data_IF_576418743929
#
_entry.id   IF_576418743929
#
_cell.length_a   1.000
_cell.length_b   1.000
_cell.length_c   1.000
_cell.angle_alpha   90.00
_cell.angle_beta   90.00
_cell.angle_gamma   90.00
#
_symmetry.space_group_name_H-M   'P 1'
#
loop_
_entity.id
_entity.type
_entity.pdbx_description
1 polymer ?
#
# COMPACT_ATOMS: atom_id res chain seq x y z
N UNK A 1 -12.95 31.87 -4.11
CA UNK A 1 -13.03 31.39 -2.57
C UNK A 1 -13.06 33.11 -1.75
N UNK A 2 -13.19 32.65 -0.45
CA UNK A 2 -13.61 33.88 0.35
C UNK A 2 -12.27 33.91 0.87
N UNK A 3 -12.11 35.70 1.08
CA UNK A 3 -10.53 36.00 1.42
C UNK A 3 -10.59 36.13 2.79
N UNK A 4 -11.73 35.68 3.60
CA UNK A 4 -11.21 35.58 5.46
C UNK A 4 -11.16 34.11 5.59
N UNK A 5 -11.26 33.28 4.70
CA UNK A 5 -10.99 31.82 5.11
C UNK A 5 -8.98 31.61 4.24
N UNK A 6 -8.69 32.49 3.48
CA UNK A 6 -7.84 32.34 3.05
C UNK A 6 -6.74 31.92 3.47
N UNK A 7 -6.68 32.51 4.78
CA UNK A 7 -5.14 32.60 5.84
C UNK A 7 -5.25 31.30 6.53
N UNK A 8 -6.46 30.91 6.83
CA UNK A 8 -6.65 29.92 7.68
C UNK A 8 -6.32 28.43 6.83
N UNK A 9 -6.52 28.66 5.84
CA UNK A 9 -6.43 27.62 4.72
C UNK A 9 -4.96 27.58 4.61
N UNK A 10 -4.14 28.46 4.22
CA UNK A 10 -2.51 28.77 3.97
C UNK A 10 -2.18 28.33 5.32
N UNK A 11 -2.55 28.57 6.60
CA UNK A 11 -1.82 28.04 7.93
C UNK A 11 -1.86 26.90 7.88
N UNK A 12 -3.14 25.94 7.58
CA UNK A 12 -3.45 24.79 7.51
C UNK A 12 -2.52 23.87 7.12
N UNK A 13 -2.62 24.23 5.11
CA UNK A 13 -1.83 24.02 4.53
C UNK A 13 -0.28 24.09 5.14
N UNK A 14 0.69 24.96 5.34
CA UNK A 14 1.74 25.24 6.04
C UNK A 14 1.84 24.33 7.20
N UNK A 15 0.92 24.23 8.44
CA UNK A 15 0.98 23.07 9.52
C UNK A 15 1.53 21.69 9.02
N UNK A 16 0.35 21.39 7.52
CA UNK A 16 0.24 20.01 7.66
C UNK A 16 1.36 19.40 6.96
N UNK A 17 2.09 20.32 5.98
CA UNK A 17 3.20 20.16 5.13
C UNK A 17 4.48 19.83 6.39
N UNK A 18 4.54 21.45 7.17
CA UNK A 18 5.78 21.23 8.27
C UNK A 18 5.54 19.51 9.20
N UNK A 19 4.32 19.37 9.13
CA UNK A 19 4.25 17.99 10.31
C UNK A 19 4.34 16.88 9.71
N UNK A 20 4.01 16.56 8.35
CA UNK A 20 4.29 15.80 7.48
C UNK A 20 5.65 15.01 7.19
N UNK A 21 6.61 16.77 6.93
CA UNK A 21 7.70 16.41 6.68
C UNK A 21 8.94 15.96 8.12
N UNK A 22 8.12 16.60 9.30
CA UNK A 22 8.91 15.71 10.32
C UNK A 22 8.56 14.53 10.72
N UNK A 23 7.22 13.92 10.36
CA UNK A 23 6.82 12.80 10.59
C UNK A 23 7.98 11.99 9.32
N UNK A 24 8.18 12.29 8.31
CA UNK A 24 8.76 11.54 7.00
C UNK A 24 10.26 11.62 7.73
N UNK A 25 10.71 12.79 8.38
CA UNK A 25 12.12 12.86 8.76
C UNK A 25 12.34 11.51 9.79
N UNK A 26 11.07 11.53 11.16
CA UNK A 26 11.08 11.04 12.18
C UNK A 26 11.03 9.01 11.94
N UNK A 27 10.27 9.02 10.53
CA UNK A 27 10.23 7.68 10.59
C UNK A 27 10.34 6.73 9.19
N UNK A 28 11.24 7.80 8.35
CA UNK A 28 11.98 7.29 7.32
C UNK A 28 12.92 8.02 7.43
N UNK A 29 13.88 7.43 6.09
CA UNK A 29 15.40 7.88 5.70
C UNK A 29 15.16 9.21 5.94
N UNK A 30 16.22 10.22 6.07
CA UNK A 30 17.17 9.64 6.44
C UNK A 30 17.74 9.41 8.32
N UNK A 31 16.76 9.72 9.06
CA UNK A 31 16.87 9.64 10.58
C UNK A 31 17.05 8.23 10.86
N UNK A 32 16.09 7.25 10.85
CA UNK A 32 16.08 6.11 11.19
C UNK A 32 17.77 5.71 10.55
N UNK A 33 18.11 5.16 9.19
CA UNK A 33 18.91 4.94 8.73
C UNK A 33 20.44 5.97 9.55
N UNK A 34 20.52 6.73 9.58
CA UNK A 34 21.39 7.16 10.52
C UNK A 34 21.83 6.86 12.22
N UNK A 35 20.41 6.50 12.38
CA UNK A 35 20.85 5.81 13.67
C UNK A 35 21.31 4.26 14.22
N UNK A 36 20.87 3.58 12.96
CA UNK A 36 21.49 2.46 12.62
C UNK A 36 23.20 2.53 12.04
N UNK A 37 23.04 3.41 11.02
CA UNK A 37 24.49 3.18 10.15
C UNK A 37 25.42 4.41 10.93
N UNK A 38 24.84 5.24 11.34
CA UNK A 38 26.43 6.04 11.95
C UNK A 38 26.43 7.14 10.89
N UNK A 39 26.04 7.14 9.78
CA UNK A 39 25.70 7.80 8.51
C UNK A 39 24.70 8.49 8.02
N UNK A 40 24.82 10.02 7.64
CA UNK A 40 23.48 9.79 7.07
C UNK A 40 24.10 10.02 5.27
N UNK A 41 22.61 9.04 4.79
CA UNK A 41 22.70 8.79 3.60
C UNK A 41 22.64 9.90 2.26
N UNK A 42 23.92 9.94 1.66
CA UNK A 42 23.44 11.01 0.55
C UNK A 42 22.37 10.81 -0.32
N UNK A 43 21.60 9.46 -0.06
CA UNK A 43 20.45 9.51 -1.00
C UNK A 43 19.42 10.57 -1.02
N UNK A 44 19.67 11.39 -0.37
CA UNK A 44 18.42 11.90 -0.06
C UNK A 44 18.32 13.41 -0.74
N UNK A 45 19.20 13.81 -1.83
CA UNK A 45 19.36 14.21 -2.80
C UNK A 45 19.34 13.96 -4.46
N UNK A 46 19.19 12.50 -4.33
CA UNK A 46 19.54 12.37 -6.02
C UNK A 46 18.15 12.24 -6.25
N UNK A 47 17.86 13.49 -7.17
CA UNK A 47 16.84 13.11 -8.21
C UNK A 47 17.21 12.37 -9.17
N UNK A 48 16.16 11.18 -9.28
CA UNK A 48 16.31 9.88 -10.69
C UNK A 48 16.42 11.25 -11.70
N UNK A 49 17.20 10.97 -12.61
CA UNK A 49 17.25 11.00 -13.79
C UNK A 49 17.17 10.33 -15.12
N UNK A 50 16.29 9.21 -14.64
CA UNK A 50 16.53 7.69 -15.24
C UNK A 50 14.89 7.14 -15.31
N UNK A 51 14.39 6.86 -16.62
CA UNK A 51 13.17 6.12 -16.63
C UNK A 51 12.24 5.53 -15.73
N UNK A 52 11.21 5.65 -14.69
CA UNK A 52 10.82 5.17 -14.32
C UNK A 52 10.18 3.57 -14.60
N UNK A 53 10.68 3.02 -15.80
CA UNK A 53 10.53 1.64 -16.28
C UNK A 53 8.99 1.66 -15.97
N UNK A 54 8.18 1.68 -15.82
CA UNK A 54 6.40 2.12 -15.00
C UNK A 54 5.81 1.69 -16.64
N UNK A 55 5.61 1.77 -17.92
CA UNK A 55 4.93 1.79 -18.68
C UNK A 55 5.47 -0.20 -18.80
N UNK A 56 6.96 -0.48 -19.28
CA UNK A 56 7.25 -1.75 -18.87
C UNK A 56 6.74 -2.62 -18.26
N UNK A 57 6.94 -2.09 -16.76
CA UNK A 57 6.51 -3.06 -15.81
C UNK A 57 4.08 -3.37 -15.98
N UNK A 58 3.94 -1.95 -16.37
CA UNK A 58 2.66 -2.33 -16.93
C UNK A 58 2.02 -2.93 -18.14
N UNK A 59 3.18 -2.90 -19.14
CA UNK A 59 2.51 -4.40 -19.85
C UNK A 59 3.04 -5.62 -19.35
N UNK A 60 4.36 -5.41 -19.18
CA UNK A 60 4.22 -7.11 -18.33
C UNK A 60 3.05 -7.59 -18.17
N UNK A 61 2.41 -6.47 -16.82
CA UNK A 61 1.40 -6.99 -15.66
C UNK A 61 0.41 -7.85 -16.66
N UNK A 62 -0.20 -6.63 -17.78
CA UNK A 62 -0.95 -6.76 -18.64
C UNK A 62 -1.07 -7.60 -19.23
N UNK A 63 0.18 -8.18 -20.35
CA UNK A 63 0.61 -9.56 -20.83
C UNK A 63 0.68 -10.76 -19.93
N UNK A 64 1.02 -10.69 -18.87
CA UNK A 64 0.11 -11.61 -17.83
C UNK A 64 -0.46 -11.49 -16.86
N UNK A 65 -1.64 -11.05 -17.41
CA UNK A 65 -3.36 -11.24 -16.92
C UNK A 65 -3.71 -12.44 -16.48
N UNK A 66 -4.49 -13.34 -15.50
CA UNK A 66 -5.18 -14.15 -15.23
C UNK A 66 -6.06 -14.03 -14.63
N UNK A 67 -7.35 -14.52 -15.57
CA UNK A 67 -8.54 -14.27 -14.64
C UNK A 67 -9.09 -14.71 -13.60
N UNK A 68 -7.99 -15.39 -12.75
CA UNK A 68 -8.56 -15.78 -11.31
C UNK A 68 -7.32 -15.05 -10.63
N UNK A 69 -6.11 -14.23 -11.31
CA UNK A 69 -5.12 -13.73 -10.77
C UNK A 69 -3.96 -14.90 -10.23
N UNK A 70 -2.80 -14.50 -9.68
CA UNK A 70 -1.36 -15.34 -9.39
C UNK A 70 -1.52 -15.17 -8.15
N UNK A 71 -2.37 -14.49 -7.22
CA UNK A 71 -2.35 -15.13 -5.91
C UNK A 71 -1.97 -13.84 -4.98
N UNK A 72 -2.52 -13.64 -3.67
CA UNK A 72 -2.07 -12.30 -3.16
C UNK A 72 -0.75 -11.82 -2.96
N UNK A 73 -0.29 -10.69 -3.54
CA UNK A 73 0.91 -10.31 -3.60
C UNK A 73 2.14 -11.14 -4.34
N UNK A 74 1.59 -11.05 -5.47
CA UNK A 74 2.26 -12.49 -6.28
C UNK A 74 3.61 -11.63 -6.79
N UNK A 75 4.77 -12.37 -6.46
CA UNK A 75 6.13 -12.55 -6.83
C UNK A 75 6.71 -13.16 -8.05
N UNK A 76 7.90 -12.64 -8.66
CA UNK A 76 8.47 -13.35 -9.37
C UNK A 76 9.94 -13.53 -8.66
N UNK A 77 10.03 -15.07 -8.90
CA UNK A 77 11.68 -15.29 -8.39
C UNK A 77 12.78 -14.74 -9.33
N UNK A 78 12.81 -14.25 -10.39
CA UNK A 78 13.83 -14.30 -11.40
C UNK A 78 13.93 -13.04 -12.24
N UNK A 79 12.67 -12.06 -12.03
CA UNK A 79 12.32 -11.19 -13.09
C UNK A 79 12.75 -9.73 -12.74
N UNK A 80 14.06 -9.86 -13.95
CA UNK A 80 14.80 -7.87 -13.74
C UNK A 80 13.94 -7.05 -13.59
N UNK A 81 12.18 -7.18 -13.47
CA UNK A 81 11.20 -6.38 -13.51
C UNK A 81 10.41 -6.94 -12.63
N UNK A 82 11.21 -6.80 -11.22
CA UNK A 82 10.52 -7.20 -9.78
C UNK A 82 8.94 -6.42 -9.98
N UNK A 83 8.14 -7.74 -10.32
CA UNK A 83 6.53 -7.51 -10.84
C UNK A 83 5.50 -6.74 -9.89
N UNK A 84 5.60 -5.69 -9.44
CA UNK A 84 4.93 -4.70 -8.93
C UNK A 84 4.30 -3.43 -9.56
N UNK A 85 3.03 -3.77 -10.42
CA UNK A 85 3.19 -2.32 -11.55
C UNK A 85 2.25 -1.51 -10.27
N UNK A 86 3.63 -0.29 -10.37
CA UNK A 86 3.00 0.75 -9.88
C UNK A 86 1.16 1.66 -10.38
N UNK A 87 0.32 0.67 -10.29
CA UNK A 87 -1.10 0.95 -10.40
C UNK A 87 -1.71 0.12 -9.96
N UNK A 88 -2.57 0.50 -9.21
CA UNK A 88 -3.63 -0.44 -8.18
C UNK A 88 -4.57 -1.00 -8.74
N UNK A 89 -5.02 -1.28 -9.95
CA UNK A 89 -5.96 -1.35 -10.61
C UNK A 89 -5.15 -2.33 -11.61
N UNK A 90 -3.90 -2.51 -11.67
CA UNK A 90 -3.45 -3.54 -12.52
C UNK A 90 -3.32 -4.47 -11.67
N UNK A 91 -2.39 -3.93 -10.19
CA UNK A 91 -2.44 -4.74 -9.10
C UNK A 91 -3.34 -5.63 -8.69
N UNK A 92 -4.40 -5.13 -8.61
CA UNK A 92 -5.69 -6.26 -8.01
C UNK A 92 -5.98 -7.49 -9.35
N UNK A 93 -5.56 -6.54 -10.55
CA UNK A 93 -6.44 -7.65 -11.31
C UNK A 93 -4.82 -8.88 -11.40
N UNK A 94 -3.47 -8.34 -11.68
CA UNK A 94 -2.62 -9.20 -11.49
C UNK A 94 -2.70 -10.18 -10.31
N UNK A 95 -3.19 -10.32 -9.20
CA UNK A 95 -2.85 -10.62 -8.05
C UNK A 95 -4.33 -11.21 -7.72
N UNK A 96 -5.20 -11.25 -8.17
CA UNK A 96 -6.98 -11.57 -8.08
C UNK A 96 -7.71 -11.52 -9.00
N UNK A 97 -7.08 -11.32 -10.22
CA UNK A 97 -7.94 -11.87 -11.24
C UNK A 97 -9.05 -10.64 -11.72
N UNK A 98 -9.45 -10.66 -13.18
CA UNK A 98 -10.25 -10.07 -13.59
C UNK A 98 -11.96 -9.18 -13.13
N UNK A 99 -12.23 -10.43 -11.99
CA UNK A 99 -13.28 -10.31 -10.84
C UNK A 99 -13.18 -8.99 -9.99
N UNK A 100 -12.10 -9.47 -9.00
CA UNK A 100 -11.89 -8.39 -7.87
C UNK A 100 -11.42 -6.90 -8.44
N UNK A 101 -10.92 -7.30 -9.63
CA UNK A 101 -10.48 -5.39 -10.55
C UNK A 101 -11.74 -4.65 -10.56
N UNK A 102 -12.50 -5.65 -11.42
CA UNK A 102 -13.64 -4.89 -11.68
C UNK A 102 -14.92 -4.60 -10.52
N UNK A 103 -14.60 -5.22 -9.58
CA UNK A 103 -15.40 -5.29 -8.43
C UNK A 103 -14.67 -4.01 -7.67
N UNK A 104 -13.30 -3.65 -7.59
CA UNK A 104 -12.51 -2.49 -7.36
C UNK A 104 -12.89 -1.42 -7.81
N UNK A 105 -13.00 -1.43 -9.36
CA UNK A 105 -13.60 -0.44 -10.10
C UNK A 105 -14.76 0.21 -9.42
N UNK A 106 -16.22 -0.87 -9.53
CA UNK A 106 -17.08 -0.46 -8.97
C UNK A 106 -17.22 0.20 -7.68
N UNK A 107 -16.68 -0.28 -7.01
CA UNK A 107 -16.41 0.61 -5.44
C UNK A 107 -16.19 2.15 -5.41
N UNK A 108 -14.53 2.28 -6.09
CA UNK A 108 -13.94 3.48 -6.62
C UNK A 108 -15.35 4.51 -7.50
N UNK A 109 -16.02 3.67 -8.03
CA UNK A 109 -17.07 4.53 -8.47
C UNK A 109 -17.89 5.22 -7.70
N UNK A 110 -18.88 4.01 -7.19
CA UNK A 110 -19.87 4.42 -5.88
C UNK A 110 -19.47 5.10 -5.09
N UNK A 111 -17.68 5.14 -4.44
CA UNK A 111 -17.31 6.14 -3.58
C UNK A 111 -17.58 7.69 -4.09
N UNK A 112 -16.81 7.52 -5.70
CA UNK A 112 -16.94 8.43 -6.09
C UNK A 112 -18.30 9.81 -6.49
N UNK A 113 -19.32 8.75 -6.52
CA UNK A 113 -20.51 9.21 -6.87
C UNK A 113 -21.38 9.52 -5.58
N UNK A 114 -21.02 9.20 -4.62
CA UNK A 114 -21.80 9.06 -3.03
C UNK A 114 -20.54 10.54 -2.54
N UNK A 115 -19.30 10.85 -3.08
CA UNK A 115 -18.99 11.95 -2.58
C UNK A 115 -19.38 12.60 -3.13
N UNK A 116 -19.45 13.15 -4.37
CA UNK A 116 -20.31 14.29 -5.38
C UNK A 116 -21.43 14.50 -4.83
N UNK A 117 -22.95 13.17 -4.27
CA UNK A 117 -24.53 13.14 -3.99
C UNK A 117 -23.94 13.91 -2.82
N UNK A 118 -23.32 13.64 -1.75
CA UNK A 118 -23.32 13.90 -0.50
C UNK A 118 -23.20 15.29 0.10
N UNK A 119 -24.29 15.97 0.75
CA UNK A 119 -24.38 17.40 1.41
C UNK A 119 -23.50 17.64 2.48
N UNK A 120 -23.28 16.36 3.19
CA UNK A 120 -22.39 16.52 4.69
C UNK A 120 -20.59 16.86 4.26
N UNK A 121 -20.45 18.04 4.69
CA UNK A 121 -19.15 18.48 4.58
C UNK A 121 -18.02 17.45 5.02
N UNK A 122 -17.96 16.92 6.12
CA UNK A 122 -17.54 16.26 6.72
C UNK A 122 -17.31 14.77 6.12
N UNK A 123 -18.50 14.21 5.15
CA UNK A 123 -18.33 13.12 4.44
C UNK A 123 -17.44 13.28 3.50
N UNK A 124 -17.70 14.32 2.70
CA UNK A 124 -17.60 15.03 1.54
C UNK A 124 -15.59 15.18 1.70
N UNK A 125 -15.12 15.49 2.88
CA UNK A 125 -14.06 16.10 2.97
C UNK A 125 -13.30 14.71 3.56
N UNK A 126 -13.42 13.52 3.63
CA UNK A 126 -13.08 12.65 4.36
C UNK A 126 -12.58 11.67 2.84
N UNK A 127 -13.82 11.48 2.05
CA UNK A 127 -14.53 10.78 0.95
C UNK A 127 -13.43 11.91 -0.60
N UNK A 128 -13.33 13.07 -0.59
CA UNK A 128 -12.26 13.53 -1.53
C UNK A 128 -10.48 13.05 -1.07
N UNK A 129 -10.31 13.53 0.19
CA UNK A 129 -8.95 12.56 1.10
C UNK A 129 -8.83 11.07 0.43
N UNK A 130 -9.59 10.02 0.67
CA UNK A 130 -9.63 8.89 -0.24
C UNK A 130 -9.85 8.58 -1.12
N UNK A 131 -10.33 9.46 -2.62
CA UNK A 131 -10.30 9.26 -3.95
C UNK A 131 -8.55 10.07 -4.33
N UNK A 132 -8.64 11.20 -3.41
CA UNK A 132 -7.34 11.27 -3.89
C UNK A 132 -6.00 10.43 -3.89
N UNK A 133 -5.86 9.14 -2.75
CA UNK A 133 -5.17 8.57 -2.62
C UNK A 133 -5.45 7.51 -3.83
N UNK A 134 -6.51 7.06 -4.00
CA UNK A 134 -6.97 6.31 -5.15
C UNK A 134 -6.54 6.74 -6.44
N UNK A 135 -6.77 7.93 -6.46
CA UNK A 135 -6.18 8.47 -7.89
C UNK A 135 -5.06 8.58 -8.33
N UNK A 136 -4.01 8.69 -7.00
CA UNK A 136 -2.62 8.97 -6.73
C UNK A 136 -1.81 7.22 -7.15
N UNK A 137 -2.86 6.19 -6.87
CA UNK A 137 -2.37 4.64 -6.32
C UNK A 137 -2.65 4.43 -7.82
N UNK A 138 -3.40 5.20 -9.15
CA UNK A 138 -3.19 4.08 -10.29
C UNK A 138 -2.01 4.76 -11.20
N UNK A 139 -1.27 5.74 -10.48
CA UNK A 139 -0.36 5.85 -11.60
C UNK A 139 1.67 5.70 -10.28
N UNK A 140 1.25 5.69 -9.16
CA UNK A 140 2.16 5.10 -8.15
C UNK A 140 1.75 3.97 -7.19
N UNK A 141 2.98 3.30 -7.25
CA UNK A 141 2.11 1.98 -6.37
C UNK A 141 1.75 2.04 -4.94
N UNK A 142 0.97 3.08 -4.87
CA UNK A 142 0.92 3.43 -3.04
C UNK A 142 0.41 2.47 -2.41
N UNK A 143 -0.72 2.09 -2.76
CA UNK A 143 -1.41 1.05 -2.26
C UNK A 143 -0.53 -0.32 -2.07
N UNK A 144 0.50 -0.46 -2.08
CA UNK A 144 1.93 -1.31 -2.34
C UNK A 144 2.30 -1.16 -0.99
N UNK A 145 2.20 0.03 -0.46
CA UNK A 145 3.21 0.03 0.66
C UNK A 145 2.46 0.45 1.69
N UNK A 146 3.03 -0.21 3.14
CA UNK A 146 2.27 -0.69 4.64
C UNK A 146 1.47 0.74 5.20
N UNK A 147 2.64 1.73 4.96
CA UNK A 147 2.49 3.45 5.53
C UNK A 147 1.02 3.69 4.60
N UNK A 148 1.05 3.68 3.43
CA UNK A 148 0.16 4.20 2.95
C UNK A 148 -1.11 3.41 2.47
N UNK A 149 -0.94 1.93 2.75
CA UNK A 149 -2.28 1.19 3.40
C UNK A 149 -3.29 1.33 4.43
N UNK A 150 -1.77 1.91 5.53
CA UNK A 150 -2.28 2.55 7.34
C UNK A 150 -3.19 3.82 7.14
N UNK A 151 -2.38 4.79 6.40
CA UNK A 151 -3.39 5.93 5.70
C UNK A 151 -4.55 5.53 5.31
N UNK A 152 -5.27 4.51 3.65
CA UNK A 152 -5.90 4.60 3.47
C UNK A 152 -7.25 3.70 4.15
N UNK A 153 -6.71 3.01 5.14
CA UNK A 153 -7.95 2.23 6.49
C UNK A 153 -8.23 3.19 7.11
N UNK A 154 -7.51 4.42 7.60
CA UNK A 154 -7.95 5.22 8.80
C UNK A 154 -8.38 6.24 8.14
N UNK A 155 -8.22 6.83 6.55
CA UNK A 155 -9.10 7.63 5.97
C UNK A 155 -10.85 6.87 5.45
N UNK A 156 -10.36 5.67 5.16
CA UNK A 156 -11.74 4.92 5.17
C UNK A 156 -12.34 4.61 6.40
N UNK A 157 -12.13 4.86 7.40
CA UNK A 157 -12.98 4.21 8.72
C UNK A 157 -13.24 5.49 9.32
N UNK A 158 -12.57 6.92 9.46
CA UNK A 158 -13.45 7.88 9.47
C UNK A 158 -14.28 8.32 8.40
N UNK A 159 -13.87 8.12 7.10
CA UNK A 159 -15.00 8.23 6.08
C UNK A 159 -16.51 7.32 6.68
N UNK A 160 -16.46 5.67 7.48
CA UNK A 160 -17.49 5.52 7.48
C UNK A 160 -18.15 5.52 9.16
N UNK A 161 -17.09 6.15 9.90
CA UNK A 161 -17.63 6.99 10.63
C UNK A 161 -18.79 7.81 10.72
N UNK A 162 -18.55 8.60 9.77
CA UNK A 162 -19.59 9.94 9.68
C UNK A 162 -20.92 9.04 8.46
N UNK A 163 -20.66 8.19 8.01
CA UNK A 163 -21.80 7.83 7.48
C UNK A 163 -22.69 7.19 8.35
N UNK A 164 -21.85 6.23 9.36
CA UNK A 164 -22.84 5.41 10.63
C UNK A 164 -23.53 6.33 10.95
N UNK A 165 -24.64 6.52 11.12
CA UNK A 165 -25.65 6.45 12.50
C UNK A 165 -25.04 6.11 13.79
N UNK A 166 -24.40 6.84 14.68
CA UNK A 166 -24.03 6.54 16.20
C UNK A 166 -24.93 5.25 16.43
N UNK A 167 -25.18 4.43 16.11
CA UNK A 167 -26.17 3.50 16.81
C UNK A 167 -25.54 2.95 18.57
N UNK A 168 -25.95 2.98 19.27
CA UNK A 168 -25.36 3.00 20.81
C UNK A 168 -25.02 1.35 20.70
N UNK A 169 -23.81 1.12 20.13
CA UNK A 169 -23.03 0.05 20.13
C UNK A 169 -23.35 -0.97 22.02
N UNK A 170 -23.69 -1.72 21.98
CA UNK A 170 -23.72 -2.43 23.07
C UNK A 170 -22.39 -3.12 23.18
N UNK A 171 -21.75 -2.54 24.52
CA UNK A 171 -20.11 -2.79 24.65
C UNK A 171 -20.12 -4.46 24.62
N UNK A 172 -20.14 -5.75 24.07
CA UNK A 172 -19.71 -6.70 23.75
C UNK A 172 -18.33 -6.70 23.95
N UNK A 173 -17.79 -7.81 25.34
CA UNK A 173 -16.60 -7.53 25.52
C UNK A 173 -16.23 -8.71 24.93
N UNK A 174 -16.94 -9.57 24.18
CA UNK A 174 -16.63 -11.28 23.71
C UNK A 174 -15.82 -10.22 22.00
N UNK A 175 -16.37 -9.68 21.49
CA UNK A 175 -15.98 -8.80 19.90
C UNK A 175 -14.74 -7.97 20.57
N UNK A 176 -14.55 -7.10 21.43
CA UNK A 176 -13.18 -6.72 22.20
C UNK A 176 -11.98 -7.35 22.29
N UNK A 177 -12.29 -9.06 23.28
CA UNK A 177 -11.42 -9.68 23.00
C UNK A 177 -11.05 -10.02 22.08
N UNK A 178 -12.23 -10.56 20.52
CA UNK A 178 -11.81 -10.96 19.91
C UNK A 178 -10.92 -10.59 18.58
N UNK A 179 -11.05 -8.89 18.59
CA UNK A 179 -10.57 -7.89 18.18
C UNK A 179 -8.88 -7.71 18.73
N UNK A 180 -8.78 -7.79 19.90
CA UNK A 180 -7.26 -8.02 20.40
C UNK A 180 -6.69 -8.90 20.33
N UNK A 181 -7.03 -10.25 20.23
CA UNK A 181 -6.64 -11.75 20.19
C UNK A 181 -6.09 -11.66 18.48
N UNK A 182 -6.68 -11.13 17.61
CA UNK A 182 -6.75 -11.03 16.38
C UNK A 182 -5.57 -10.19 15.74
N UNK A 183 -5.12 -9.25 16.70
CA UNK A 183 -4.75 -8.11 16.19
C UNK A 183 -3.16 -8.59 16.96
N UNK A 184 -3.33 -9.68 18.22
CA UNK A 184 -1.92 -9.95 18.37
C UNK A 184 -1.43 -11.19 17.59
N UNK A 185 -2.32 -11.33 16.84
CA UNK A 185 -1.67 -12.92 16.08
C UNK A 185 -1.27 -12.23 14.72
N UNK A 186 -2.03 -10.89 14.31
CA UNK A 186 -1.62 -10.30 13.05
C UNK A 186 -0.05 -9.64 13.76
N UNK A 187 0.08 -8.88 14.16
CA UNK A 187 1.35 -8.62 15.41
C UNK A 187 2.49 -9.87 15.23
N UNK A 188 1.89 -11.20 15.67
CA UNK A 188 2.99 -12.19 16.00
C UNK A 188 3.52 -12.71 14.56
N UNK A 189 2.40 -12.93 13.95
CA UNK A 189 2.70 -13.35 12.60
C UNK A 189 3.65 -12.52 11.90
N UNK A 190 3.14 -11.66 11.07
CA UNK A 190 3.86 -10.47 11.15
C UNK A 190 5.47 -10.36 11.48
N UNK A 191 5.94 -10.28 12.85
CA UNK A 191 6.86 -9.92 13.64
C UNK A 191 7.97 -11.58 13.60
N UNK A 192 7.20 -12.58 13.33
CA UNK A 192 7.88 -13.78 12.98
C UNK A 192 8.57 -13.89 11.41
N UNK A 193 7.42 -13.23 10.48
CA UNK A 193 7.79 -13.38 9.26
C UNK A 193 9.21 -12.75 8.82
N UNK A 194 9.09 -11.00 9.78
CA UNK A 194 10.19 -10.65 9.65
C UNK A 194 11.61 -11.11 10.17
N UNK A 195 11.20 -11.98 10.79
CA UNK A 195 12.65 -12.34 12.10
C UNK A 195 12.97 -13.73 10.81
N UNK A 196 12.15 -14.46 10.19
CA UNK A 196 11.92 -15.82 8.99
C UNK A 196 13.10 -14.68 8.06
N UNK A 197 12.89 -13.44 7.40
CA UNK A 197 13.43 -12.70 6.36
C UNK A 197 14.89 -12.17 6.56
N UNK A 198 14.92 -11.71 8.05
CA UNK A 198 16.11 -11.40 8.85
C UNK A 198 17.31 -12.85 8.82
N UNK A 199 16.83 -13.63 9.31
CA UNK A 199 17.82 -14.98 9.27
C UNK A 199 18.12 -15.78 8.06
N UNK A 200 17.47 -15.49 7.13
CA UNK A 200 17.64 -16.54 5.66
C UNK A 200 18.53 -15.03 4.82
N UNK A 201 19.35 -14.10 5.11
CA UNK A 201 19.91 -13.36 4.03
C UNK A 201 19.66 -12.98 3.06
N UNK A 202 18.33 -12.13 2.59
CA UNK A 202 17.44 -12.49 1.86
C UNK A 202 18.23 -11.67 0.88
N UNK A 203 19.08 -11.65 -0.26
CA UNK A 203 18.90 -11.10 -1.42
C UNK A 203 19.06 -11.79 -2.81
N UNK A 204 18.55 -12.04 -3.72
CA UNK A 204 18.42 -13.12 -4.60
C UNK A 204 18.62 -14.15 -4.61
N UNK A 205 18.02 -15.12 -5.27
CA UNK A 205 18.34 -16.46 -5.93
C UNK A 205 19.53 -16.48 -6.22
N UNK A 206 20.68 -17.74 -5.81
CA UNK A 206 22.42 -17.64 -6.42
C UNK A 206 22.22 -18.64 -8.10
N UNK A 207 20.90 -18.79 -8.46
CA UNK A 207 20.46 -19.63 -9.89
C UNK A 207 19.43 -18.84 -10.47
N UNK A 208 19.61 -18.86 -11.76
CA UNK A 208 18.17 -18.84 -12.42
C UNK A 208 16.96 -20.07 -11.85
N UNK A 209 15.23 -19.12 -12.09
CA UNK A 209 14.43 -20.04 -11.93
C UNK A 209 13.84 -19.47 -12.85
N UNK A 210 12.86 -20.09 -13.53
CA UNK A 210 11.99 -19.71 -14.43
C UNK A 210 10.58 -19.19 -14.27
N UNK A 211 10.24 -17.68 -14.47
CA UNK A 211 8.98 -16.80 -14.16
C UNK A 211 7.88 -18.15 -13.49
N UNK A 212 8.00 -18.56 -12.30
CA UNK A 212 6.50 -19.00 -11.87
C UNK A 212 6.09 -17.75 -10.91
N UNK A 213 5.27 -17.34 -10.76
CA UNK A 213 4.00 -16.88 -10.12
C UNK A 213 3.87 -17.14 -8.37
N UNK A 214 4.34 -17.32 -6.94
CA UNK A 214 4.00 -17.44 -6.30
C UNK A 214 3.64 -16.43 -4.99
N UNK A 215 3.09 -16.79 -4.17
CA UNK A 215 1.92 -15.44 -3.36
C UNK A 215 3.06 -15.33 -2.02
N UNK A 216 3.28 -14.29 -2.31
CA UNK A 216 4.73 -13.49 -1.25
C UNK A 216 3.75 -13.55 0.65
N UNK A 217 2.65 -13.77 0.50
CA UNK A 217 2.23 -13.94 1.73
C UNK A 217 2.36 -15.12 2.48
N UNK A 218 2.65 -16.40 1.71
CA UNK A 218 3.47 -17.49 2.25
C UNK A 218 4.48 -17.72 2.01
N UNK A 219 5.21 -16.84 1.09
CA UNK A 219 6.78 -17.60 1.00
C UNK A 219 7.44 -16.23 1.30
N UNK A 220 7.13 -15.39 1.32
CA UNK A 220 8.14 -14.44 1.95
C UNK A 220 9.22 -13.35 1.00
N UNK A 221 8.84 -13.84 0.08
CA UNK A 221 9.74 -13.81 -1.26
C UNK A 221 10.71 -15.26 -1.56
N UNK A 222 10.36 -15.94 -0.49
CA UNK A 222 11.52 -17.40 -0.46
C UNK A 222 11.15 -17.87 -2.12
N UNK A 223 12.33 -18.50 -2.72
CA UNK A 223 12.17 -19.18 -3.43
C UNK A 223 12.62 -20.83 -3.30
N UNK A 224 11.69 -20.94 -2.14
CA UNK A 224 12.07 -22.32 -1.30
C UNK A 224 11.96 -23.44 -2.59
N UNK A 225 12.79 -24.30 -2.69
CA UNK A 225 12.37 -25.94 -3.53
C UNK A 225 12.62 -25.89 -5.33
N UNK A 226 13.17 -25.17 -5.72
CA UNK A 226 14.04 -25.11 -7.10
C UNK A 226 14.73 -26.26 -7.60
N UNK A 227 14.52 -27.16 -7.21
CA UNK A 227 15.71 -28.14 -7.76
C UNK A 227 16.19 -28.37 -9.05
N UNK A 228 16.31 -27.48 -10.20
CA UNK A 228 16.72 -28.09 -11.12
C UNK A 228 18.03 -26.35 -11.54
N UNK A 229 19.77 -27.44 -10.90
CA UNK A 229 20.59 -27.28 -11.66
C UNK A 229 20.70 -27.13 -13.06
N UNK A 230 21.21 -26.20 -13.85
CA UNK A 230 21.56 -26.66 -15.06
C UNK A 230 23.48 -26.48 -15.44
N UNK A 231 23.75 -27.07 -15.73
CA UNK A 231 25.66 -27.36 -16.25
C UNK A 231 25.51 -26.15 -17.46
#
# INVERSE_FOLDING_TARGET
MDKKLRTRILKAIVIGITLGYITKWLTLEPFPAYLFTGEFAVSGLSIRTSDSGRLHLWDFAFTNLSFWGHGGDAFACNSPVNARPHNSLILVAFNWGLIPAICYLILVANLLINVIKTNNAKVRMWGVSLLSGVAYSFISGVLDSPLSQLFAVLTLGMLWSNFTKRTQHNKNKLISIFIIVLSSLVIFTVSFRILDRIENKHFLADSYVPEIYFPQFWLGNNCVGTTKRIE
#
